data_IF_699258180856
#
_entry.id   IF_699258180856
#
_cell.length_a   1.000
_cell.length_b   1.000
_cell.length_c   1.000
_cell.angle_alpha   90.00
_cell.angle_beta   90.00
_cell.angle_gamma   90.00
#
_symmetry.space_group_name_H-M   'P 1'
#
loop_
_entity.id
_entity.type
_entity.pdbx_description
1 polymer ?
#
# COMPACT_ATOMS: atom_id res chain seq x y z
N UNK A 1 -1.22 4.69 -4.68
CA UNK A 1 -1.24 6.41 -4.46
C UNK A 1 -1.64 6.50 -3.20
N UNK A 2 -1.33 7.82 -2.47
CA UNK A 2 -1.64 8.10 -1.51
C UNK A 2 -3.57 8.23 -1.75
N UNK A 3 -4.36 8.02 -0.72
CA UNK A 3 -6.05 8.57 -0.83
C UNK A 3 -6.25 9.58 -1.41
N UNK A 4 -5.91 10.43 -0.68
CA UNK A 4 -6.21 11.90 -1.43
C UNK A 4 -5.32 12.54 -2.41
N UNK A 5 -4.36 12.08 -2.70
CA UNK A 5 -3.82 12.29 -4.33
C UNK A 5 -4.77 11.63 -5.29
N UNK A 6 -5.28 10.10 -5.11
CA UNK A 6 -5.95 9.57 -6.18
C UNK A 6 -7.92 9.76 -6.11
N UNK A 7 -8.31 9.93 -5.27
CA UNK A 7 -9.51 10.63 -4.91
C UNK A 7 -9.85 11.79 -5.16
N UNK A 8 -9.08 12.68 -4.92
CA UNK A 8 -9.53 14.12 -4.72
C UNK A 8 -8.11 14.85 -5.81
N UNK A 9 -7.01 14.27 -5.82
CA UNK A 9 -5.83 15.19 -6.84
C UNK A 9 -5.16 15.81 -6.15
N UNK A 10 -5.10 15.68 -4.88
CA UNK A 10 -4.68 16.67 -3.93
C UNK A 10 -2.82 15.59 -3.94
N UNK A 11 -1.93 16.95 -4.08
CA UNK A 11 -0.77 16.49 -4.28
C UNK A 11 0.12 17.43 -3.17
N UNK A 12 0.77 16.93 -2.15
CA UNK A 12 1.32 17.23 -0.95
C UNK A 12 2.95 16.29 -0.84
N UNK A 13 3.68 16.95 0.31
CA UNK A 13 4.70 16.17 1.12
C UNK A 13 4.21 14.70 2.07
N UNK A 14 3.37 14.92 1.93
CA UNK A 14 2.41 14.03 2.48
C UNK A 14 2.36 12.61 2.11
N UNK A 15 1.54 13.33 0.70
CA UNK A 15 1.52 12.15 -0.62
C UNK A 15 2.95 11.73 -1.09
N UNK A 16 3.68 11.71 -1.08
CA UNK A 16 5.60 11.43 -0.95
C UNK A 16 5.90 10.63 0.08
N UNK A 17 5.20 11.35 1.33
CA UNK A 17 5.79 10.37 2.67
C UNK A 17 5.04 8.91 2.41
N UNK A 18 3.44 8.75 1.41
CA UNK A 18 3.18 7.97 2.11
C UNK A 18 3.41 6.84 0.80
N UNK A 19 4.11 7.47 -0.55
CA UNK A 19 4.54 6.38 -1.80
C UNK A 19 6.11 6.11 -1.51
N UNK A 20 6.69 6.86 -0.36
CA UNK A 20 7.93 6.05 0.23
C UNK A 20 7.50 4.76 1.17
N UNK A 21 6.46 5.13 2.15
CA UNK A 21 5.78 4.00 2.72
C UNK A 21 5.81 2.63 1.86
N UNK A 22 4.76 2.93 1.30
CA UNK A 22 4.59 1.87 -0.28
C UNK A 22 5.66 1.33 -0.37
N UNK A 23 6.71 2.14 -1.02
CA UNK A 23 8.08 1.32 -1.82
C UNK A 23 8.79 0.40 -0.65
N UNK A 24 8.98 1.09 0.85
CA UNK A 24 9.27 0.17 1.88
C UNK A 24 8.93 -1.06 2.21
N UNK A 25 7.45 -1.00 2.16
CA UNK A 25 6.67 -2.26 2.24
C UNK A 25 7.17 -3.18 1.26
N UNK A 26 6.66 -2.50 -0.19
CA UNK A 26 6.88 -3.40 -1.33
C UNK A 26 8.31 -4.05 -1.01
N UNK A 27 9.48 -3.26 -0.84
CA UNK A 27 11.35 -4.04 -0.61
C UNK A 27 10.88 -5.07 0.18
N UNK A 28 10.64 -4.54 1.74
CA UNK A 28 10.55 -5.41 2.79
C UNK A 28 10.04 -7.00 2.57
N UNK A 29 8.70 -6.90 1.74
CA UNK A 29 8.14 -8.08 1.08
C UNK A 29 8.47 -9.00 0.42
N UNK A 30 9.05 -8.22 -0.64
CA UNK A 30 9.35 -8.57 -1.60
C UNK A 30 7.97 -8.75 -2.90
N UNK A 31 7.16 -7.95 -2.70
CA UNK A 31 5.91 -8.05 -3.10
C UNK A 31 5.21 -6.64 -3.50
N UNK A 32 4.65 -6.83 -5.29
CA UNK A 32 4.26 -5.44 -5.57
C UNK A 32 3.11 -5.53 -5.18
N UNK A 33 2.91 -3.82 -4.64
CA UNK A 33 1.76 -3.52 -4.50
C UNK A 33 0.13 -3.70 -5.66
N UNK A 34 0.89 -3.87 -6.86
CA UNK A 34 -0.26 -3.88 -8.13
C UNK A 34 -0.86 -5.08 -8.04
N UNK A 35 -0.62 -5.83 -7.35
CA UNK A 35 -0.91 -7.63 -7.69
C UNK A 35 -1.65 -8.44 -6.59
N UNK A 36 -1.82 -7.69 -5.72
CA UNK A 36 -2.57 -8.51 -4.20
C UNK A 36 -4.04 -8.49 -4.36
N UNK A 37 -4.27 -9.45 -5.23
CA UNK A 37 -5.98 -10.43 -5.34
C UNK A 37 -5.70 -11.21 -4.67
N UNK A 38 -5.11 -11.60 -3.49
CA UNK A 38 -5.20 -13.00 -2.64
C UNK A 38 -6.34 -13.08 -2.42
N UNK A 39 -7.03 -14.48 -2.45
CA UNK A 39 -8.25 -15.17 -1.98
C UNK A 39 -8.63 -14.93 -0.34
N UNK A 40 -8.00 -14.14 0.26
CA UNK A 40 -7.80 -13.73 1.49
C UNK A 40 -8.54 -12.69 1.98
N UNK A 41 -9.66 -11.86 1.64
CA UNK A 41 -10.00 -11.12 1.93
C UNK A 41 -9.01 -9.62 1.68
N UNK A 42 -8.11 -9.44 1.60
CA UNK A 42 -7.08 -8.68 1.63
C UNK A 42 -7.05 -7.57 0.17
N UNK A 43 -7.62 -6.42 0.13
CA UNK A 43 -7.67 -5.55 -0.73
C UNK A 43 -6.39 -5.00 -1.94
N UNK A 44 -5.23 -5.12 -0.87
CA UNK A 44 -4.32 -5.27 -1.41
C UNK A 44 -2.62 -5.41 -0.75
N UNK A 45 -1.23 -4.84 -1.31
CA UNK A 45 -0.24 -5.40 -0.37
C UNK A 45 -0.48 -4.55 1.47
N UNK A 46 -1.05 -3.28 1.22
CA UNK A 46 -0.65 -2.78 2.88
C UNK A 46 -1.98 -3.26 3.39
N UNK A 47 -3.03 -3.87 3.06
CA UNK A 47 -4.34 -4.06 3.98
C UNK A 47 -3.54 -5.68 4.57
N UNK A 48 -3.11 -6.77 3.75
CA UNK A 48 -1.94 -7.74 4.14
C UNK A 48 -0.56 -7.67 4.88
N UNK A 49 -0.06 -6.60 4.72
CA UNK A 49 0.82 -6.21 5.90
C UNK A 49 0.19 -5.89 7.28
N UNK A 50 -0.57 -4.72 7.17
CA UNK A 50 -1.51 -4.29 7.99
C UNK A 50 -2.03 -5.41 9.24
N UNK A 51 -2.83 -6.50 8.62
CA UNK A 51 -3.42 -7.30 9.07
C UNK A 51 -2.26 -8.25 9.61
N UNK A 52 -0.63 -8.65 9.04
CA UNK A 52 -0.19 -9.08 9.68
C UNK A 52 0.46 -8.52 11.20
N UNK A 53 1.03 -7.47 11.11
CA UNK A 53 1.17 -6.68 11.86
C UNK A 53 0.43 -6.29 12.90
N UNK A 54 -0.94 -6.09 13.03
CA UNK A 54 -2.15 -6.27 14.03
C UNK A 54 -2.48 -7.81 14.81
N UNK A 55 -2.04 -8.91 14.55
CA UNK A 55 -1.81 -10.24 14.66
C UNK A 55 -0.43 -10.15 15.45
N UNK A 56 0.73 -9.55 15.17
CA UNK A 56 1.71 -9.87 16.21
C UNK A 56 2.66 -10.56 15.15
N UNK A 57 2.55 -10.82 13.52
CA UNK A 57 3.50 -11.77 12.87
C UNK A 57 4.23 -11.09 11.31
N UNK A 58 4.80 -9.92 12.09
CA UNK A 58 5.04 -8.81 11.43
C UNK A 58 6.01 -9.41 10.71
N UNK A 59 6.71 -10.34 10.77
CA UNK A 59 8.42 -11.12 10.51
C UNK A 59 7.66 -12.07 9.34
N UNK A 60 6.33 -12.92 9.13
CA UNK A 60 5.61 -13.31 8.13
C UNK A 60 5.70 -13.20 7.21
N UNK A 61 5.80 -12.01 6.83
CA UNK A 61 5.61 -11.23 5.74
C UNK A 61 6.70 -10.89 4.55
N UNK A 62 8.08 -10.80 5.45
CA UNK A 62 9.14 -10.47 5.02
C UNK A 62 9.78 -11.52 4.04
N UNK A 63 10.49 -10.94 3.31
CA UNK A 63 10.70 -11.65 1.92
C UNK A 63 12.45 -12.86 2.50
N UNK A 64 11.73 -14.08 1.96
CA UNK A 64 13.34 -15.16 2.77
C UNK A 64 14.40 -14.51 2.09
N UNK A 65 14.08 -13.70 1.08
CA UNK A 65 15.59 -13.59 0.59
C UNK A 65 16.60 -12.32 1.28
N UNK A 66 15.62 -11.85 1.82
CA UNK A 66 16.45 -10.65 3.12
C UNK A 66 16.93 -11.18 4.37
N UNK A 67 15.91 -12.56 4.64
CA UNK A 67 16.46 -13.09 5.63
C UNK A 67 17.20 -14.59 5.78
N UNK A 68 18.88 -13.66 5.30
CA UNK A 68 20.09 -14.78 5.71
C UNK A 68 20.13 -15.69 6.87
N UNK A 69 20.91 -16.74 6.60
CA UNK A 69 20.79 -17.22 7.83
C UNK A 69 21.93 -17.47 8.64
N UNK A 70 22.57 -16.51 8.54
CA UNK A 70 23.73 -15.77 9.66
C UNK A 70 23.50 -15.59 10.72
N UNK A 71 24.68 -15.71 11.73
CA UNK A 71 24.32 -15.83 13.20
C UNK A 71 23.88 -14.47 13.64
N UNK A 72 22.87 -13.50 13.57
CA UNK A 72 22.12 -12.26 13.71
C UNK A 72 20.96 -12.54 13.55
N UNK A 73 20.29 -12.91 13.46
CA UNK A 73 18.71 -13.23 13.02
C UNK A 73 17.89 -12.35 13.78
N UNK A 74 18.61 -12.45 15.34
CA UNK A 74 17.84 -11.56 16.42
C UNK A 74 17.64 -10.13 15.88
N UNK A 75 18.75 -9.49 15.94
CA UNK A 75 18.58 -8.25 15.77
C UNK A 75 18.36 -7.58 14.83
N UNK A 76 18.30 -8.28 13.33
CA UNK A 76 17.94 -8.13 11.96
C UNK A 76 16.62 -8.07 12.11
N UNK A 77 16.13 -9.07 12.67
CA UNK A 77 14.25 -9.20 13.14
C UNK A 77 13.87 -8.09 13.78
N UNK A 78 14.88 -7.73 14.55
CA UNK A 78 14.41 -5.99 15.03
C UNK A 78 14.40 -4.81 14.42
N UNK A 79 15.38 -4.75 13.29
CA UNK A 79 15.86 -3.94 12.60
C UNK A 79 13.99 -4.31 11.42
N UNK A 80 14.11 -5.04 10.99
CA UNK A 80 13.06 -5.11 10.18
C UNK A 80 11.63 -5.06 10.28
N UNK A 81 11.51 -5.54 11.63
CA UNK A 81 10.14 -5.18 12.63
C UNK A 81 10.16 -3.84 12.80
N UNK A 82 10.91 -2.72 12.77
CA UNK A 82 10.80 -1.64 12.80
C UNK A 82 10.85 -0.86 11.74
N UNK A 83 11.14 -1.17 10.58
CA UNK A 83 11.14 -0.87 8.72
C UNK A 83 9.69 -1.13 8.88
N UNK A 84 9.31 -1.97 8.98
CA UNK A 84 7.58 -2.19 8.90
C UNK A 84 6.68 -1.35 9.81
N UNK A 85 7.02 -1.11 10.64
CA UNK A 85 6.43 -0.30 11.54
C UNK A 85 6.52 1.63 11.16
N UNK A 86 7.35 1.81 10.76
CA UNK A 86 8.16 3.04 9.92
C UNK A 86 6.83 2.97 8.44
N UNK A 87 7.06 2.11 8.27
CA UNK A 87 6.61 2.16 6.18
C UNK A 87 4.80 1.98 7.08
N UNK A 88 4.28 1.17 7.56
CA UNK A 88 2.34 1.80 8.61
C UNK A 88 2.48 2.80 8.52
N UNK A 89 3.46 3.58 9.58
CA UNK A 89 3.16 5.04 9.83
C UNK A 89 3.11 5.95 8.72
N UNK A 90 4.16 5.40 7.85
CA UNK A 90 4.02 6.46 6.41
C UNK A 90 2.85 6.52 5.54
N UNK A 91 1.97 5.51 5.51
CA UNK A 91 0.95 4.80 5.11
C UNK A 91 -0.07 5.23 5.56
N UNK A 92 -0.72 5.72 6.45
CA UNK A 92 -1.64 5.75 7.29
C UNK A 92 -2.60 6.49 6.13
N UNK A 93 -4.17 6.36 6.84
CA UNK A 93 -5.48 7.13 5.84
C UNK A 93 -4.98 8.47 6.09
N UNK A 94 -5.27 9.43 7.32
CA UNK A 94 -5.07 10.67 7.45
C UNK A 94 -3.57 10.96 7.10
N UNK A 95 -3.21 11.96 6.03
CA UNK A 95 -1.90 12.89 5.53
C UNK A 95 -1.26 13.23 7.36
N UNK A 96 -1.73 14.20 7.87
CA UNK A 96 -1.77 14.46 8.87
C UNK A 96 -0.63 13.56 10.20
N UNK A 97 -1.49 12.19 9.84
CA UNK A 97 -0.97 11.22 10.80
C UNK A 97 -0.19 10.88 10.38
N UNK A 98 0.60 11.08 9.01
CA UNK A 98 1.76 10.85 8.65
C UNK A 98 3.20 11.28 9.22
N UNK A 99 4.22 10.73 9.36
CA UNK A 99 5.72 11.52 9.91
C UNK A 99 6.05 12.46 9.12
N UNK A 100 6.69 13.83 8.64
CA UNK A 100 7.19 14.39 8.40
C UNK A 100 8.95 13.59 7.80
N UNK A 101 9.09 13.58 6.28
CA UNK A 101 10.67 12.89 6.00
C UNK A 101 11.46 12.89 6.75
N UNK A 102 11.62 13.78 7.46
CA UNK A 102 12.81 13.89 8.80
C UNK A 102 13.19 12.82 9.82
N UNK A 103 11.80 12.89 9.99
CA UNK A 103 11.53 12.26 11.00
C UNK A 103 11.68 10.57 11.12
N UNK A 104 11.24 10.74 9.74
CA UNK A 104 11.23 8.57 8.92
C UNK A 104 12.83 8.85 9.01
N UNK A 105 13.91 9.60 8.21
CA UNK A 105 14.94 9.49 8.25
C UNK A 105 16.04 9.26 9.62
N UNK A 106 15.46 9.51 10.37
CA UNK A 106 15.79 9.84 12.22
C UNK A 106 15.19 8.32 12.23
N UNK A 107 14.29 7.69 12.81
CA UNK A 107 13.79 6.43 12.87
C UNK A 107 14.25 5.48 12.23
N UNK A 108 14.67 5.65 11.08
CA UNK A 108 15.48 4.89 10.28
C UNK A 108 17.04 4.54 10.99
N UNK A 109 17.42 5.76 10.99
CA UNK A 109 19.09 5.91 11.28
C UNK A 109 19.34 5.95 12.73
N UNK A 110 18.68 5.74 13.72
CA UNK A 110 18.39 5.32 14.91
C UNK A 110 18.04 4.62 15.70
N UNK A 111 18.57 3.17 16.35
CA UNK A 111 17.66 1.88 16.62
C UNK A 111 17.54 2.25 17.84
N UNK A 112 18.02 3.64 18.75
CA UNK A 112 17.10 3.81 20.21
C UNK A 112 16.06 4.70 19.86
N UNK A 113 15.76 5.20 19.29
CA UNK A 113 14.54 6.18 18.85
C UNK A 113 13.25 5.14 18.68
N UNK A 114 12.54 5.88 19.52
CA UNK A 114 11.22 5.33 20.22
C UNK A 114 10.05 5.64 18.69
N UNK A 115 9.73 4.70 18.26
CA UNK A 115 8.83 4.26 17.01
C UNK A 115 7.50 4.30 17.79
N UNK A 116 6.24 5.44 17.39
CA UNK A 116 4.83 5.51 17.45
C UNK A 116 4.45 4.12 16.76
N UNK A 117 3.06 3.61 17.59
CA UNK A 117 2.38 2.72 17.01
C UNK A 117 1.27 2.99 15.97
N UNK A 118 1.65 2.28 14.76
CA UNK A 118 0.82 2.84 13.06
C UNK A 118 -0.69 2.55 13.79
N UNK A 119 -1.69 3.58 12.96
CA UNK A 119 -3.01 3.38 12.71
C UNK A 119 -3.07 2.70 11.47
N UNK A 120 -4.84 2.83 11.30
CA UNK A 120 -4.87 1.96 9.94
C UNK A 120 -4.37 3.11 8.82
N UNK A 121 -4.51 2.14 7.64
CA UNK A 121 -3.71 2.86 6.55
C UNK A 121 -4.65 3.07 5.70
N UNK A 122 -3.93 4.36 4.80
CA UNK A 122 -4.62 4.46 3.97
C UNK A 122 -5.06 3.01 2.44
N UNK A 123 -6.37 3.18 2.55
CA UNK A 123 -6.89 1.56 1.02
C UNK A 123 -7.39 2.40 -0.10
N UNK A 124 -6.60 2.85 -0.56
CA UNK A 124 -7.48 3.08 -2.23
C UNK A 124 -7.82 2.05 -2.82
N UNK A 125 -9.04 1.66 -2.25
CA UNK A 125 -10.44 0.18 -2.91
C UNK A 125 -10.81 1.35 -4.08
N UNK A 126 -9.89 1.40 -5.24
CA UNK A 126 -10.26 1.33 -6.70
C UNK A 126 -11.71 0.79 -6.53
N UNK A 127 -12.78 1.55 -6.82
CA UNK A 127 -14.17 0.04 -6.80
C UNK A 127 -13.68 -0.73 -7.53
N UNK A 128 -14.23 -1.57 -6.69
CA UNK A 128 -14.43 -3.45 -7.58
C UNK A 128 -15.14 -2.72 -8.36
N UNK A 129 -15.35 -2.97 -9.40
CA UNK A 129 -16.67 -3.89 -10.65
C UNK A 129 -17.28 -4.29 -10.38
N UNK A 130 -17.31 -4.76 -9.26
CA UNK A 130 -18.16 -5.41 -8.88
C UNK A 130 -19.27 -4.92 -7.37
N UNK A 131 -20.43 -3.97 -8.02
CA UNK A 131 -21.19 -3.69 -6.89
C UNK A 131 -22.35 -4.73 -8.49
N UNK A 132 -22.79 -5.84 -8.16
CA UNK A 132 -23.55 -6.17 -9.28
C UNK A 132 -24.68 -6.16 -8.68
N UNK A 133 -25.40 -4.94 -9.13
CA UNK A 133 -27.28 -4.27 -9.11
C UNK A 133 -28.04 -5.69 -8.75
N UNK A 134 -27.96 -5.81 -7.30
CA UNK A 134 -29.01 -6.44 -7.00
C UNK A 134 -30.55 -5.11 -6.86
N UNK A 135 -30.98 -5.21 -8.11
CA UNK A 135 -32.16 -4.63 -8.35
C UNK A 135 -33.23 -5.95 -9.02
N UNK A 136 -33.91 -6.69 -9.29
CA UNK A 136 -34.81 -7.46 -10.34
C UNK A 136 -35.43 -6.87 -10.57
N UNK A 137 -35.50 -7.16 -12.07
CA UNK A 137 -36.90 -7.10 -12.98
C UNK A 137 -36.93 -6.72 -14.13
N UNK A 138 -36.88 -7.46 -15.57
CA UNK A 138 -37.87 -7.58 -16.80
C UNK A 138 -36.69 -6.89 -17.79
N UNK A 139 -36.57 -8.25 -18.54
CA UNK A 139 -36.55 -8.34 -19.85
C UNK A 139 -36.44 -6.91 -20.64
N UNK A 140 -34.82 -6.84 -21.70
CA UNK A 140 -35.03 -7.14 -22.72
C UNK A 140 -33.99 -6.59 -23.52
N UNK A 141 -33.26 -6.77 -24.48
CA UNK A 141 -32.20 -6.47 -25.94
C UNK A 141 -30.64 -6.42 -25.27
N UNK A 142 -29.91 -7.23 -26.25
CA UNK A 142 -28.31 -7.44 -26.28
C UNK A 142 -28.46 -5.94 -26.97
N UNK A 143 -27.38 -5.35 -26.08
CA UNK A 143 -26.45 -4.37 -27.16
C UNK A 143 -25.05 -4.31 -26.11
N UNK A 144 -24.35 -5.10 -26.23
CA UNK A 144 -22.47 -5.22 -25.45
C UNK A 144 -22.51 -3.83 -26.12
N UNK A 145 -22.37 -2.72 -25.82
CA UNK A 145 -21.79 -1.24 -26.63
C UNK A 145 -20.04 -1.82 -26.49
N UNK A 146 -19.39 -1.77 -27.77
CA UNK A 146 -18.02 -2.37 -28.18
C UNK A 146 -17.71 -0.98 -28.04
N UNK A 147 -16.76 -0.48 -27.29
CA UNK A 147 -15.70 1.07 -26.75
C UNK A 147 -15.20 1.33 -27.87
N UNK A 148 -15.81 2.55 -28.97
CA UNK A 148 -15.03 3.09 -29.83
C UNK A 148 -13.87 4.06 -29.33
N UNK A 149 -12.62 3.01 -30.21
CA UNK A 149 -11.37 4.08 -30.27
C UNK A 149 -11.34 4.94 -31.29
N UNK A 150 -10.80 6.07 -30.27
CA UNK A 150 -10.79 7.89 -31.12
C UNK A 150 -9.40 7.59 -31.15
N UNK A 151 -9.22 6.91 -32.61
CA UNK A 151 -7.61 7.32 -33.26
C UNK A 151 -7.41 8.91 -33.76
N UNK A 152 -6.75 9.35 -32.66
CA UNK A 152 -6.27 11.06 -33.43
C UNK A 152 -5.08 11.05 -34.90
N UNK A 153 -5.38 11.68 -35.75
CA UNK A 153 -4.65 11.53 -36.56
C UNK A 153 -3.57 12.68 -36.14
N UNK A 154 -2.56 12.49 -36.25
CA UNK A 154 -1.49 13.45 -36.35
C UNK A 154 -0.81 14.49 -37.89
N UNK A 155 -1.63 15.68 -38.29
CA UNK A 155 -1.30 16.44 -39.50
C UNK A 155 0.22 17.23 -39.33
N UNK A 156 1.09 16.71 -40.01
CA UNK A 156 2.37 17.55 -40.31
C UNK A 156 2.16 18.55 -41.20
N UNK A 157 2.37 20.02 -40.50
CA UNK A 157 2.71 21.00 -41.43
C UNK A 157 3.94 21.35 -41.49
#
# INVERSE_FOLDING_TARGET
MSPEYAMDGIFSMKSDVFSFGVLLLEIISGKKNNGFYNSNRDLNLLGFVWRYWKEGKGIEIVDPIIIDDSSSALLRTHEILRCIQIGLLCVQERAEDRPVMSTVMVMLGSETTAIPQPKRPGFCVGRSLLETESSSSTQRGDELSVNQITLSVIDAR
#
